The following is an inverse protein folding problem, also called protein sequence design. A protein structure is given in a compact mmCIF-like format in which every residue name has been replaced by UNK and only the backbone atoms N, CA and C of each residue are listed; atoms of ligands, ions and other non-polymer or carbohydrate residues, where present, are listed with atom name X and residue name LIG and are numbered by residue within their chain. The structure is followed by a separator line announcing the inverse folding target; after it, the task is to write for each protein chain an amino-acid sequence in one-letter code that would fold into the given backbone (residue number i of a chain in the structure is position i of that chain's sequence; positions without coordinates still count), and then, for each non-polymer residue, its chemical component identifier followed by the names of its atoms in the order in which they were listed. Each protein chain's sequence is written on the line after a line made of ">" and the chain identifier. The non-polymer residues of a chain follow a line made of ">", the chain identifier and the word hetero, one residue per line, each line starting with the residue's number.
data_IF_102103489640
#
_entry.id   IF_102103489640
#
_cell.length_a   1.000
_cell.length_b   1.000
_cell.length_c   1.000
_cell.angle_alpha   90.00
_cell.angle_beta   90.00
_cell.angle_gamma   90.00
#
_symmetry.space_group_name_H-M   'P 1'
#
loop_
_entity.id
_entity.type
_entity.pdbx_description
1 polymer ?
#
# COMPACT_ATOMS: atom_id res chain seq x y z
N UNK A 1 10.05 -10.82 -4.46
CA UNK A 1 9.83 -9.76 -4.44
C UNK A 1 8.15 -10.30 -3.06
N UNK A 2 8.25 -9.41 -1.78
CA UNK A 2 7.25 -10.28 -0.63
C UNK A 2 6.18 -8.65 -1.51
N UNK A 3 5.06 -8.88 -1.64
CA UNK A 3 3.77 -7.97 -1.86
C UNK A 3 2.82 -8.42 -0.77
N UNK A 4 2.58 -6.78 0.28
CA UNK A 4 2.04 -7.09 1.34
C UNK A 4 0.98 -6.15 1.06
N UNK A 5 0.01 -6.47 1.26
CA UNK A 5 -1.56 -5.18 1.24
C UNK A 5 -1.81 -5.67 2.93
N UNK A 6 -1.24 -3.88 3.42
CA UNK A 6 -1.68 -3.72 4.44
C UNK A 6 -3.36 -2.66 4.80
N UNK A 7 -4.26 -3.17 5.32
CA UNK A 7 -5.60 -2.06 6.05
C UNK A 7 -5.08 -1.00 6.22
N UNK A 8 -5.55 -0.15 5.57
CA UNK A 8 -5.51 1.31 6.34
C UNK A 8 -6.47 1.87 6.83
N UNK A 9 -7.67 1.58 6.46
CA UNK A 9 -9.25 2.02 7.00
C UNK A 9 -9.82 1.10 7.12
N UNK A 10 -11.37 0.55 8.03
CA UNK A 10 -11.77 -0.23 7.56
C UNK A 10 -13.25 0.77 7.71
N UNK A 11 -14.46 1.13 7.29
CA UNK A 11 -15.47 2.08 7.39
C UNK A 11 -16.93 0.76 7.28
N UNK A 12 -18.21 0.86 7.55
CA UNK A 12 -19.73 0.43 7.54
C UNK A 12 -19.76 1.19 6.87
N UNK A 13 -20.58 1.54 5.67
CA UNK A 13 -21.51 2.31 5.34
C UNK A 13 -23.08 1.95 5.43
N UNK A 14 -23.87 2.54 5.88
CA UNK A 14 -25.19 2.69 6.17
C UNK A 14 -26.29 2.45 4.76
N UNK A 15 -25.36 2.02 3.42
CA UNK A 15 -26.20 2.09 2.34
C UNK A 15 -26.90 0.65 2.02
N UNK A 16 -27.53 0.32 1.75
CA UNK A 16 -28.63 -0.93 0.94
C UNK A 16 -26.89 -1.56 -0.26
N UNK A 17 -27.18 -2.82 -0.01
CA UNK A 17 -26.49 -3.64 -0.91
C UNK A 17 -26.99 -3.85 -2.47
N UNK A 18 -26.58 -3.45 -3.30
CA UNK A 18 -27.34 -3.71 -4.36
C UNK A 18 -27.69 -5.63 -4.94
N UNK A 19 -27.11 -6.06 -4.26
CA UNK A 19 -27.44 -7.67 -4.67
C UNK A 19 -28.36 -8.09 -3.56
N UNK A 20 -28.28 -7.79 -2.36
CA UNK A 20 -29.75 -8.18 -1.57
C UNK A 20 -30.50 -7.38 -0.75
N UNK A 21 -29.92 -5.85 -1.34
CA UNK A 21 -31.37 -4.80 -0.42
C UNK A 21 -31.29 -4.34 0.98
N UNK A 22 -30.55 -5.12 1.61
CA UNK A 22 -29.93 -5.24 2.93
C UNK A 22 -29.31 -4.22 3.22
N UNK A 23 -29.73 -2.93 4.60
CA UNK A 23 -28.97 -2.21 5.12
C UNK A 23 -28.46 -2.16 5.96
N UNK A 24 -27.43 -1.61 6.25
CA UNK A 24 -26.24 -1.50 7.22
C UNK A 24 -25.76 -2.48 7.32
N UNK A 25 -24.97 -3.31 6.26
CA UNK A 25 -24.27 -4.30 6.08
C UNK A 25 -23.17 -4.33 5.40
N UNK A 26 -23.18 -3.44 4.53
CA UNK A 26 -21.50 -2.94 3.78
C UNK A 26 -20.81 -2.68 4.70
N UNK A 27 -19.76 -3.11 4.35
CA UNK A 27 -17.99 -2.72 4.72
C UNK A 27 -17.30 -2.90 3.22
N UNK A 28 -16.77 -1.03 3.96
CA UNK A 28 -15.76 -0.78 2.71
C UNK A 28 -14.52 -0.94 3.19
N UNK A 29 -13.32 -1.31 2.42
CA UNK A 29 -12.08 -1.58 3.15
C UNK A 29 -11.01 -1.09 2.14
N UNK A 30 -10.50 -0.19 2.54
CA UNK A 30 -9.06 0.17 2.09
C UNK A 30 -7.48 -0.49 2.44
N UNK A 31 -6.79 -0.59 1.53
CA UNK A 31 -5.64 -1.32 1.29
C UNK A 31 -4.40 -0.41 0.62
N UNK A 32 -3.43 -0.46 1.09
CA UNK A 32 -2.02 -0.26 0.59
C UNK A 32 -1.23 -1.21 0.42
N UNK A 33 -0.83 -1.53 -0.73
CA UNK A 33 0.59 -2.28 -1.25
C UNK A 33 2.13 -1.70 -0.67
N UNK A 34 2.58 -2.77 0.12
CA UNK A 34 3.84 -2.45 0.68
C UNK A 34 5.11 -3.81 -0.10
N UNK A 35 5.43 -3.22 -1.21
CA UNK A 35 6.88 -4.02 -1.57
C UNK A 35 8.15 -3.95 -0.71
N UNK A 36 8.24 -5.22 -0.03
CA UNK A 36 9.30 -5.22 0.83
C UNK A 36 10.27 -5.97 -0.13
N UNK A 37 11.58 -5.56 -0.19
CA UNK A 37 12.66 -6.33 -0.95
C UNK A 37 13.57 -6.27 0.64
N UNK A 38 15.09 -7.20 0.54
CA UNK A 38 15.58 -7.44 1.55
C UNK A 38 16.86 -5.73 1.69
N UNK A 39 16.47 -4.85 0.52
CA UNK A 39 17.67 -3.69 1.21
C UNK A 39 16.88 -2.78 1.13
N UNK A 40 15.72 -2.52 0.46
CA UNK A 40 14.80 -1.40 0.47
C UNK A 40 13.09 -1.57 0.79
N UNK A 41 12.40 -1.04 1.44
CA UNK A 41 11.07 -0.93 1.32
C UNK A 41 10.50 -0.21 0.79
N UNK A 42 9.89 0.19 0.04
CA UNK A 42 8.48 0.65 -1.14
C UNK A 42 7.14 0.56 -0.66
N UNK A 43 6.45 1.73 -0.21
CA UNK A 43 5.31 1.85 -0.16
C UNK A 43 4.75 2.12 -1.25
N UNK A 44 3.23 1.82 -2.22
CA UNK A 44 3.04 2.56 -3.19
C UNK A 44 1.96 3.36 -2.92
N UNK A 45 2.00 4.27 -3.97
CA UNK A 45 0.46 5.37 -3.97
C UNK A 45 -0.63 5.43 -4.05
N UNK A 46 -0.37 4.13 -4.50
CA UNK A 46 -1.82 3.22 -5.08
C UNK A 46 -2.99 2.41 -3.70
N UNK A 47 -4.14 3.32 -3.59
CA UNK A 47 -4.85 2.46 -2.97
C UNK A 47 -5.45 2.21 -3.75
N UNK A 48 -5.91 0.55 -2.61
CA UNK A 48 -6.89 -0.27 -3.15
C UNK A 48 -7.95 -0.53 -2.48
N UNK A 49 -9.39 -0.40 -3.10
CA UNK A 49 -10.65 -0.42 -2.04
C UNK A 49 -11.20 -1.60 -2.32
N UNK A 50 -12.19 -2.26 -1.23
CA UNK A 50 -12.71 -3.13 -1.64
C UNK A 50 -14.08 -3.10 -0.89
N UNK A 51 -15.04 -3.69 -1.21
CA UNK A 51 -16.43 -3.45 -0.64
C UNK A 51 -17.05 -4.89 -0.07
N UNK A 52 -17.28 -5.42 0.82
CA UNK A 52 -17.59 -6.67 1.19
C UNK A 52 -19.33 -6.41 1.72
N UNK A 53 -19.99 -7.16 1.18
CA UNK A 53 -21.64 -7.51 2.12
C UNK A 53 -21.49 -8.83 3.25
N UNK A 54 -21.67 -8.14 4.66
CA UNK A 54 -21.27 -9.02 5.33
C UNK A 54 -22.73 -10.01 5.70
N UNK A 55 -24.03 -9.72 4.92
CA UNK A 55 -24.97 -10.42 4.55
C UNK A 55 -24.80 -11.88 3.28
N UNK A 56 -24.34 -11.00 2.66
CA UNK A 56 -24.21 -12.17 0.99
C UNK A 56 -22.94 -12.53 1.07
N UNK A 57 -22.17 -12.39 1.92
CA UNK A 57 -20.72 -12.52 2.33
C UNK A 57 -19.99 -12.83 0.92
N UNK A 58 -20.29 -11.45 0.23
CA UNK A 58 -19.63 -11.28 -1.20
C UNK A 58 -18.57 -9.85 -1.41
N UNK A 59 -17.76 -10.07 -2.09
CA UNK A 59 -17.27 -8.54 -2.54
C UNK A 59 -18.09 -8.22 -3.49
N UNK A 60 -18.40 -6.71 -3.60
CA UNK A 60 -19.23 -5.96 -4.61
C UNK A 60 -18.32 -4.89 -5.75
N UNK A 61 -17.47 -5.94 -6.59
CA UNK A 61 -17.03 -5.24 -7.49
C UNK A 61 -17.47 -3.43 -7.83
N UNK A 62 -16.76 -2.39 -8.22
CA UNK A 62 -17.11 -1.46 -8.40
C UNK A 62 -17.97 -1.30 -9.89
N UNK A 63 -18.25 -2.40 -10.93
CA UNK A 63 -19.07 -1.89 -11.96
C UNK A 63 -20.67 -2.42 -11.27
N UNK A 64 -20.68 -2.82 -10.17
CA UNK A 64 -22.26 -3.02 -9.48
C UNK A 64 -22.32 -1.88 -8.49
N UNK A 65 -21.50 -0.78 -7.94
CA UNK A 65 -21.31 0.07 -7.57
C UNK A 65 -22.92 1.11 -8.08
N UNK A 66 -23.99 0.98 -6.38
CA UNK A 66 -24.85 2.67 -7.17
C UNK A 66 -23.88 4.07 -6.95
N UNK A 67 -24.74 4.54 -7.49
CA UNK A 67 -24.20 6.63 -7.93
C UNK A 67 -24.14 6.76 -5.97
N UNK A 68 -24.58 6.23 -4.88
CA UNK A 68 -24.66 6.69 -3.80
C UNK A 68 -23.46 6.12 -2.85
N UNK A 69 -23.21 4.58 -3.33
CA UNK A 69 -21.87 4.32 -2.87
C UNK A 69 -20.80 4.34 -3.45
N UNK A 70 -20.90 5.06 -4.83
CA UNK A 70 -19.45 5.73 -5.54
C UNK A 70 -19.30 6.96 -5.07
N UNK A 71 -20.51 7.96 -4.17
CA UNK A 71 -20.04 9.26 -4.04
C UNK A 71 -19.82 9.32 -2.52
N UNK A 72 -20.11 8.01 -1.60
CA UNK A 72 -19.52 7.94 -0.18
C UNK A 72 -18.20 7.25 -0.39
N UNK A 73 -17.77 6.46 -1.06
CA UNK A 73 -16.90 6.06 -1.61
C UNK A 73 -15.23 6.95 -2.04
N UNK A 74 -16.18 8.11 -2.46
CA UNK A 74 -15.10 9.00 -3.21
C UNK A 74 -14.80 10.26 -2.35
N UNK A 75 -15.58 10.12 -1.40
CA UNK A 75 -15.54 10.75 0.25
C UNK A 75 -14.43 10.54 1.01
N UNK A 76 -14.92 8.60 0.96
CA UNK A 76 -13.96 8.13 1.80
C UNK A 76 -12.48 8.52 1.14
N UNK A 77 -12.34 8.09 0.24
CA UNK A 77 -11.08 8.25 -0.85
C UNK A 77 -10.23 8.88 -0.01
N UNK A 78 -11.02 10.29 -0.37
CA UNK A 78 -10.27 11.78 0.47
C UNK A 78 -9.75 11.80 1.81
N UNK A 79 -10.45 11.05 2.48
CA UNK A 79 -9.85 11.25 3.74
C UNK A 79 -8.89 10.08 3.79
N UNK A 80 -8.74 8.81 3.14
CA UNK A 80 -7.24 8.48 3.46
C UNK A 80 -6.28 8.87 2.44
N UNK A 81 -5.40 8.94 3.12
CA UNK A 81 -3.88 9.73 3.31
C UNK A 81 -2.82 8.51 2.52
N UNK A 82 -2.68 8.72 1.63
CA UNK A 82 -1.79 7.37 0.96
C UNK A 82 -0.12 7.89 1.90
N UNK A 83 0.49 6.80 1.99
CA UNK A 83 1.99 7.41 3.36
C UNK A 83 3.14 6.46 2.05
N UNK A 84 2.89 7.73 1.05
CA UNK A 84 4.66 7.23 0.20
C UNK A 84 5.98 6.95 1.17
N UNK A 85 6.57 5.89 1.92
CA UNK A 85 7.32 5.84 1.83
C UNK A 85 8.47 5.02 1.75
N UNK A 86 9.75 5.10 1.26
CA UNK A 86 10.75 4.38 0.90
C UNK A 86 11.94 5.01 1.98
N UNK A 87 12.23 3.57 2.65
CA UNK A 87 13.24 2.93 3.76
C UNK A 87 14.08 2.37 3.64
N UNK A 88 15.25 2.48 3.53
CA UNK A 88 16.05 1.41 3.70
C UNK A 88 16.47 0.60 4.53
N UNK A 89 16.90 -0.54 4.83
CA UNK A 89 17.01 -1.27 5.57
C UNK A 89 18.51 -1.16 5.82
N UNK A 90 18.89 -1.60 7.12
CA UNK A 90 20.09 -1.65 8.17
C UNK A 90 20.84 -2.04 7.21
N UNK A 91 21.42 -3.23 6.35
CA UNK A 91 21.86 -3.85 4.82
C UNK A 91 22.11 -2.87 3.89
N UNK A 92 21.13 -2.33 3.51
CA UNK A 92 21.76 -0.84 2.70
C UNK A 92 22.38 -0.54 3.06
N UNK A 93 22.65 -0.05 3.68
CA UNK A 93 23.27 1.42 4.51
C UNK A 93 24.89 0.83 4.81
N UNK A 94 24.85 -0.57 5.34
CA UNK A 94 25.94 -1.35 5.53
C UNK A 94 27.00 -2.06 3.89
N UNK A 95 25.86 -2.35 2.87
CA UNK A 95 26.78 -1.88 1.17
C UNK A 95 26.54 -0.59 1.30
N UNK A 96 26.63 0.30 1.13
CA UNK A 96 26.81 1.41 0.85
C UNK A 96 28.24 1.97 1.69
N UNK A 97 28.26 1.50 2.80
CA UNK A 97 29.79 1.81 3.24
C UNK A 97 30.85 0.97 2.85
N UNK A 98 30.68 -0.12 2.69
CA UNK A 98 31.26 -0.98 2.11
C UNK A 98 31.74 -0.81 0.49
N UNK A 99 30.83 -0.23 -0.18
CA UNK A 99 31.19 0.49 -1.62
C UNK A 99 31.88 1.33 -1.72
N UNK A 100 31.91 2.54 -0.96
CA UNK A 100 32.51 3.60 -0.74
C UNK A 100 33.84 3.21 -0.05
N UNK A 101 33.96 2.85 1.47
CA UNK A 101 35.43 2.21 1.74
C UNK A 101 36.33 1.86 0.66
N UNK A 102 35.58 0.57 -0.31
CA UNK A 102 36.24 0.09 -1.28
C UNK A 102 36.70 0.82 -2.53
N UNK A 103 35.77 1.17 -2.45
CA UNK A 103 36.82 2.55 -3.76
C UNK A 103 37.09 3.58 -3.29
N UNK A 104 37.70 4.06 -2.12
CA UNK A 104 38.48 5.25 -1.60
C UNK A 104 40.04 4.16 -1.65
N UNK A 105 39.76 2.98 -1.02
CA UNK A 105 40.96 2.07 -0.81
C UNK A 105 41.77 1.82 -2.35
N UNK A 106 40.96 1.26 -3.29
CA UNK A 106 41.29 1.43 -5.05
C UNK A 106 41.92 2.90 -4.87
N UNK A 107 41.49 3.91 -4.80
CA UNK A 107 42.01 5.05 -4.92
C UNK A 107 43.41 5.27 -4.63
N UNK A 108 43.12 5.58 -2.95
CA UNK A 108 44.67 5.59 -2.97
C UNK A 108 45.48 4.64 -3.28
N UNK A 109 44.90 3.39 -3.38
CA UNK A 109 46.47 2.44 -3.77
C UNK A 109 46.92 2.90 -5.63
N UNK A 110 46.17 3.13 -6.00
CA UNK A 110 46.06 3.65 -7.34
C UNK A 110 47.14 4.84 -7.04
N UNK A 111 46.82 5.50 -6.39
CA UNK A 111 47.78 7.14 -6.09
C UNK A 111 49.02 6.44 -5.49
N UNK A 112 49.33 5.62 -4.33
CA UNK A 112 50.65 5.22 -4.80
C UNK A 112 51.59 4.13 -4.90
N UNK A 113 50.67 3.73 -6.16
CA UNK A 113 51.40 2.95 -7.06
C UNK A 113 52.16 3.84 -8.11
N UNK A 114 52.11 5.39 -8.19
CA UNK A 114 52.57 6.37 -9.22
C UNK A 114 53.82 7.00 -8.43
#
# INVERSE_FOLDING_TARGET
>A
MQKTENPIKQTQLANHCPECFSQDTLELSFYQRNFKNILWNYTSNQIFSELRCNKCQTIIYPIRWTKEIELVHDFYLKTVVAKKNIRLYKLGYVALFLTLSALTSVLYLLLLQK
#
